data_IF_521869222211
#
_entry.id   IF_521869222211
#
_cell.length_a   1.000
_cell.length_b   1.000
_cell.length_c   1.000
_cell.angle_alpha   90.00
_cell.angle_beta   90.00
_cell.angle_gamma   90.00
#
_symmetry.space_group_name_H-M   'P 1'
#
loop_
_entity.id
_entity.type
_entity.pdbx_description
1 polymer ?
#
# COMPACT_ATOMS: atom_id res chain seq x y z
N UNK A 1 -31.83 -55.03 -61.92
CA UNK A 1 -31.13 -53.62 -62.72
C UNK A 1 -31.65 -52.15 -62.78
N UNK A 2 -30.65 -51.16 -62.46
CA UNK A 2 -31.61 -50.13 -62.42
C UNK A 2 -32.86 -49.54 -61.17
N UNK A 3 -32.89 -48.30 -60.24
CA UNK A 3 -31.20 -47.29 -60.03
C UNK A 3 -32.59 -46.66 -59.22
N UNK A 4 -32.26 -46.29 -57.86
CA UNK A 4 -33.16 -45.22 -57.00
C UNK A 4 -32.81 -44.07 -57.27
N UNK A 5 -33.64 -42.67 -57.51
CA UNK A 5 -33.07 -41.51 -57.38
C UNK A 5 -33.06 -40.81 -56.02
N UNK A 6 -31.58 -40.03 -55.73
CA UNK A 6 -30.89 -39.33 -54.92
C UNK A 6 -32.05 -38.12 -54.07
N UNK A 7 -32.48 -38.08 -53.10
CA UNK A 7 -33.04 -36.81 -52.77
C UNK A 7 -32.25 -35.59 -52.32
N UNK A 8 -32.13 -34.87 -52.48
CA UNK A 8 -31.20 -33.54 -52.43
C UNK A 8 -31.74 -32.86 -51.23
N UNK A 9 -30.94 -32.98 -49.80
CA UNK A 9 -30.76 -31.92 -48.49
C UNK A 9 -30.18 -30.82 -49.17
N UNK A 10 -30.87 -29.78 -48.74
CA UNK A 10 -29.83 -28.69 -48.88
C UNK A 10 -30.08 -28.36 -47.07
N UNK A 11 -28.37 -28.63 -46.72
CA UNK A 11 -28.40 -28.66 -45.27
C UNK A 11 -28.07 -26.42 -44.60
N UNK A 12 -29.49 -25.88 -44.43
CA UNK A 12 -28.98 -24.49 -43.96
C UNK A 12 -27.87 -24.59 -42.52
N UNK A 13 -26.51 -23.56 -42.67
CA UNK A 13 -25.92 -23.92 -42.03
C UNK A 13 -25.82 -22.34 -40.84
N UNK A 14 -26.46 -23.13 -40.01
CA UNK A 14 -26.20 -22.05 -38.98
C UNK A 14 -24.41 -21.25 -38.46
N UNK A 15 -24.80 -19.93 -38.66
CA UNK A 15 -23.31 -19.61 -38.41
C UNK A 15 -23.65 -19.18 -36.89
N UNK A 16 -22.91 -20.20 -36.12
CA UNK A 16 -22.58 -19.61 -34.64
C UNK A 16 -21.65 -18.64 -34.68
N UNK A 17 -22.47 -17.35 -34.21
CA UNK A 17 -21.36 -15.79 -33.83
C UNK A 17 -20.77 -16.21 -32.39
N UNK A 18 -19.40 -17.02 -32.27
CA UNK A 18 -18.84 -17.03 -30.94
C UNK A 18 -19.30 -15.94 -30.55
N UNK A 19 -18.83 -15.24 -28.84
CA UNK A 19 -18.65 -14.27 -28.12
C UNK A 19 -17.03 -14.00 -28.55
N UNK A 20 -16.66 -12.08 -29.52
CA UNK A 20 -15.47 -11.94 -28.96
C UNK A 20 -14.94 -12.13 -28.14
N UNK A 21 -13.67 -12.93 -28.25
CA UNK A 21 -12.63 -12.24 -27.24
C UNK A 21 -12.19 -10.96 -27.13
N UNK A 22 -12.92 -9.86 -26.56
CA UNK A 22 -11.98 -8.80 -25.96
C UNK A 22 -10.70 -9.06 -25.92
N UNK A 23 -9.38 -7.93 -26.02
CA UNK A 23 -8.27 -8.34 -25.95
C UNK A 23 -7.70 -8.80 -24.93
N UNK A 24 -7.09 -9.32 -24.35
CA UNK A 24 -6.81 -9.53 -22.99
C UNK A 24 -6.25 -8.28 -22.19
N UNK A 25 -6.88 -7.35 -21.34
CA UNK A 25 -7.11 -6.11 -20.53
C UNK A 25 -5.06 -6.13 -20.57
N UNK A 26 -4.56 -5.21 -20.61
CA UNK A 26 -3.65 -4.48 -20.77
C UNK A 26 -3.31 -4.82 -19.05
N UNK A 27 -2.39 -5.28 -18.35
CA UNK A 27 -1.74 -5.32 -17.29
C UNK A 27 -1.89 -3.62 -16.67
N UNK A 28 -2.15 -4.00 -15.57
CA UNK A 28 -2.43 -2.52 -14.54
C UNK A 28 -1.27 -2.73 -13.91
N UNK A 29 -0.97 -1.32 -14.05
CA UNK A 29 0.38 -0.56 -13.63
C UNK A 29 0.54 0.19 -12.55
N UNK A 30 0.62 -0.15 -10.98
CA UNK A 30 0.56 0.19 -10.19
C UNK A 30 1.39 0.53 -9.29
N UNK A 31 1.89 1.45 -8.78
CA UNK A 31 3.10 2.33 -8.01
C UNK A 31 2.03 2.00 -6.57
N UNK A 32 3.21 1.37 -5.59
CA UNK A 32 2.76 1.14 -4.08
C UNK A 32 3.87 1.14 -3.01
N UNK A 33 3.01 1.57 -1.88
CA UNK A 33 3.94 2.04 -0.52
C UNK A 33 4.84 0.61 -0.30
N UNK A 34 6.10 0.51 -0.01
CA UNK A 34 7.01 -0.96 0.06
C UNK A 34 6.32 -1.30 1.49
N UNK A 35 5.88 -0.47 2.42
CA UNK A 35 5.21 -1.05 3.69
C UNK A 35 3.62 -1.63 3.61
N UNK A 36 3.11 -1.65 2.46
CA UNK A 36 2.04 -2.72 1.42
C UNK A 36 1.95 -3.54 0.96
N UNK A 37 3.50 -4.07 0.88
CA UNK A 37 3.76 -5.24 -0.22
C UNK A 37 3.10 -6.07 -0.08
N UNK A 38 2.66 -7.41 1.21
CA UNK A 38 1.90 -8.18 1.80
C UNK A 38 0.36 -8.18 1.51
N UNK A 39 -0.09 -6.77 1.86
CA UNK A 39 -1.80 -6.92 1.54
C UNK A 39 -2.02 -6.70 0.23
N UNK A 40 -1.13 -5.45 -0.47
CA UNK A 40 -1.64 -5.27 -2.11
C UNK A 40 -1.13 -6.16 -2.59
N UNK A 41 -0.08 -7.57 -2.32
CA UNK A 41 0.13 -8.28 -3.39
C UNK A 41 -1.01 -9.62 -3.34
N UNK A 42 -2.02 -9.73 -2.11
CA UNK A 42 -2.80 -10.01 -1.68
C UNK A 42 -4.06 -10.22 -2.80
N UNK A 43 -4.01 -8.31 -2.66
CA UNK A 43 -5.43 -7.42 -3.31
C UNK A 43 -5.07 -7.80 -5.00
N UNK A 44 -3.74 -7.71 -5.48
CA UNK A 44 -3.79 -7.72 -6.98
C UNK A 44 -3.36 -9.58 -7.36
N UNK A 45 -3.56 -10.27 -6.90
CA UNK A 45 -3.70 -11.54 -6.80
C UNK A 45 -5.67 -12.11 -6.59
N UNK A 46 -6.21 -11.73 -5.84
CA UNK A 46 -7.34 -12.08 -6.05
C UNK A 46 -8.37 -10.77 -7.21
N UNK A 47 -7.93 -9.85 -7.13
CA UNK A 47 -7.83 -9.26 -8.65
C UNK A 47 -7.72 -9.84 -9.79
N UNK A 48 -6.81 -10.15 -9.92
CA UNK A 48 -6.30 -11.40 -11.39
C UNK A 48 -7.17 -12.16 -11.45
N UNK A 49 -7.64 -13.29 -10.42
CA UNK A 49 -8.50 -13.49 -10.06
C UNK A 49 -9.40 -13.77 -10.64
N UNK A 50 -9.99 -12.92 -10.58
CA UNK A 50 -11.74 -12.71 -10.47
C UNK A 50 -11.97 -11.70 -11.95
N UNK A 51 -11.14 -11.00 -12.49
CA UNK A 51 -11.47 -10.30 -13.40
C UNK A 51 -10.67 -10.63 -14.55
N UNK A 52 -9.43 -11.66 -14.77
CA UNK A 52 -8.69 -12.23 -15.42
C UNK A 52 -7.49 -11.05 -15.88
N UNK A 53 -8.07 -9.84 -15.43
CA UNK A 53 -6.84 -8.65 -16.09
C UNK A 53 -5.55 -8.56 -14.79
N UNK A 54 -4.28 -8.73 -15.76
CA UNK A 54 -3.14 -8.74 -14.89
C UNK A 54 -3.21 -7.23 -13.81
N UNK A 55 -2.01 -7.21 -12.71
CA UNK A 55 -1.58 -6.33 -12.47
C UNK A 55 0.33 -6.22 -12.31
N UNK A 56 0.70 -5.54 -12.40
CA UNK A 56 2.23 -4.82 -12.34
C UNK A 56 2.39 -3.80 -11.21
N UNK A 57 2.63 -4.29 -10.36
CA UNK A 57 3.25 -4.12 -9.34
C UNK A 57 4.38 -3.25 -8.86
N UNK A 58 4.92 -2.03 -8.50
CA UNK A 58 6.46 -1.70 -8.39
C UNK A 58 6.24 -0.85 -6.92
N UNK A 59 6.59 -1.63 -6.19
CA UNK A 59 7.09 -1.40 -4.60
C UNK A 59 8.25 -0.50 -4.18
N UNK A 60 7.90 0.61 -4.00
CA UNK A 60 9.35 1.52 -3.48
C UNK A 60 8.80 2.92 -2.63
N UNK A 61 9.55 3.12 -2.13
CA UNK A 61 9.35 4.43 -1.37
C UNK A 61 8.66 5.66 -1.85
N UNK A 62 7.88 6.76 -1.24
CA UNK A 62 7.36 7.54 -1.74
C UNK A 62 8.09 8.40 -2.68
N UNK A 63 9.90 8.58 -2.45
CA UNK A 63 9.93 9.36 -3.17
C UNK A 63 10.30 8.98 -4.52
N UNK A 64 10.70 7.72 -4.53
CA UNK A 64 11.19 7.27 -5.65
C UNK A 64 9.75 6.53 -6.73
N UNK A 65 8.67 6.41 -6.20
CA UNK A 65 7.73 6.61 -6.50
C UNK A 65 7.25 7.75 -7.47
N UNK A 66 7.47 8.81 -6.73
CA UNK A 66 7.28 10.49 -7.19
C UNK A 66 7.88 10.63 -8.61
N UNK A 67 9.32 10.20 -7.86
CA UNK A 67 10.13 10.61 -9.24
C UNK A 67 10.32 9.59 -10.60
N UNK A 68 9.58 8.44 -10.25
CA UNK A 68 9.45 7.54 -11.35
C UNK A 68 8.10 8.26 -12.40
N UNK A 69 6.81 8.28 -11.23
CA UNK A 69 5.69 9.14 -12.05
C UNK A 69 6.04 9.85 -12.72
N UNK A 70 6.76 10.95 -12.19
CA UNK A 70 7.15 12.22 -12.83
C UNK A 70 8.24 12.24 -14.25
N UNK A 71 9.05 11.51 -14.24
CA UNK A 71 9.41 11.02 -15.27
C UNK A 71 9.33 9.96 -16.15
N UNK A 72 8.22 8.87 -16.06
CA UNK A 72 7.96 7.86 -16.57
C UNK A 72 6.57 8.65 -17.47
N UNK A 73 5.67 9.09 -16.85
CA UNK A 73 4.71 9.63 -16.99
C UNK A 73 3.81 8.56 -17.68
N UNK A 74 3.72 7.67 -16.86
CA UNK A 74 3.07 6.16 -17.02
C UNK A 74 2.71 5.86 -15.95
N UNK A 75 1.30 5.09 -16.06
CA UNK A 75 0.97 4.04 -14.54
C UNK A 75 -0.52 4.77 -14.44
N UNK A 76 -1.43 3.13 -13.49
CA UNK A 76 -2.77 3.17 -13.69
C UNK A 76 -3.17 3.85 -12.38
N UNK A 77 -2.22 3.75 -11.02
CA UNK A 77 -2.58 3.63 -10.26
C UNK A 77 -1.19 4.23 -9.34
N UNK A 78 -1.52 5.80 -7.93
CA UNK A 78 -0.24 5.08 -7.32
C UNK A 78 -1.39 4.82 -5.64
N UNK A 79 -0.85 3.83 -5.12
CA UNK A 79 -1.32 3.50 -3.48
C UNK A 79 -0.36 3.83 -2.49
N UNK A 80 -0.48 4.86 -2.23
CA UNK A 80 0.27 6.32 -1.56
C UNK A 80 -0.06 5.74 0.32
N UNK A 81 1.32 5.54 0.95
CA UNK A 81 1.37 5.76 2.65
C UNK A 81 0.17 6.43 3.36
N UNK A 82 0.32 7.81 2.42
CA UNK A 82 -0.30 9.47 2.89
C UNK A 82 -0.88 9.91 1.59
N UNK A 83 -2.07 10.80 2.29
CA UNK A 83 -2.31 11.90 1.17
C UNK A 83 -1.25 12.87 0.88
N UNK A 84 0.03 13.35 1.49
CA UNK A 84 0.42 13.97 1.18
C UNK A 84 1.70 13.58 0.32
N UNK A 85 1.73 12.45 0.31
CA UNK A 85 2.75 12.19 -0.97
C UNK A 85 1.99 12.04 -2.23
N UNK A 86 0.76 12.68 -2.34
CA UNK A 86 0.16 12.88 -3.45
C UNK A 86 0.91 14.41 -4.22
N UNK A 87 1.26 15.02 -3.55
CA UNK A 87 1.40 16.29 -3.54
C UNK A 87 2.74 17.33 -4.92
N UNK A 88 4.09 15.88 -4.42
CA UNK A 88 4.65 15.82 -5.50
C UNK A 88 4.05 15.59 -7.20
N UNK A 89 3.33 14.78 -7.09
CA UNK A 89 2.94 14.05 -8.20
C UNK A 89 1.50 14.34 -8.94
N UNK A 90 0.81 15.52 -8.28
CA UNK A 90 -0.84 16.20 -8.13
C UNK A 90 -1.28 16.68 -9.33
N UNK A 91 -0.45 17.10 -10.58
CA UNK A 91 -0.69 17.12 -11.85
C UNK A 91 -1.23 15.50 -12.37
N UNK A 92 -0.70 14.73 -12.23
CA UNK A 92 -0.97 13.20 -12.70
C UNK A 92 -1.86 12.66 -11.58
N UNK A 93 -2.64 13.57 -10.85
CA UNK A 93 -3.88 12.63 -10.22
C UNK A 93 -5.18 12.66 -10.45
N UNK A 94 -6.10 12.41 -10.87
CA UNK A 94 -7.68 12.36 -11.83
C UNK A 94 -8.59 12.22 -10.64
N UNK A 95 -8.22 11.12 -9.94
CA UNK A 95 -9.33 10.64 -8.61
C UNK A 95 -8.09 10.25 -7.24
N UNK A 96 -8.91 10.50 -6.41
CA UNK A 96 -8.09 10.05 -5.33
C UNK A 96 -9.26 9.29 -4.34
N UNK A 97 -9.03 8.05 -3.56
CA UNK A 97 -10.24 6.93 -2.82
C UNK A 97 -9.40 6.68 -1.34
N UNK A 98 -9.71 6.76 -0.66
CA UNK A 98 -9.16 6.25 0.98
C UNK A 98 -9.59 5.28 1.19
N UNK A 99 -8.86 4.38 1.63
CA UNK A 99 -8.76 2.77 1.61
C UNK A 99 -8.59 2.16 2.63
N UNK A 100 -8.20 2.93 3.79
CA UNK A 100 -7.93 2.23 5.02
C UNK A 100 -7.41 3.21 6.18
N UNK A 101 -7.46 3.02 7.13
CA UNK A 101 -6.24 3.90 7.83
C UNK A 101 -5.36 3.56 8.28
N UNK A 102 -4.26 4.44 8.59
CA UNK A 102 -2.85 4.23 8.60
C UNK A 102 -2.19 4.60 9.95
N UNK A 103 -1.95 3.85 11.05
CA UNK A 103 -2.04 4.10 12.47
C UNK A 103 -0.73 3.88 12.69
N UNK A 104 -0.01 5.53 12.84
CA UNK A 104 1.18 5.38 13.61
C UNK A 104 1.21 4.88 15.24
N UNK A 105 2.38 3.82 15.35
CA UNK A 105 2.73 3.52 16.68
C UNK A 105 3.54 4.06 17.77
N UNK A 106 4.20 3.90 18.71
CA UNK A 106 5.40 3.81 19.05
C UNK A 106 5.23 1.93 19.73
N UNK A 107 6.54 1.54 18.91
CA UNK A 107 7.27 0.18 18.91
C UNK A 107 7.88 -0.07 19.86
N UNK A 108 8.21 -1.35 20.51
CA UNK A 108 9.68 -1.79 20.91
C UNK A 108 9.52 -2.95 21.20
N UNK A 109 11.06 -3.87 21.48
CA UNK A 109 11.19 -5.25 21.58
C UNK A 109 10.19 -6.37 22.63
N UNK A 110 10.06 -7.19 21.92
CA UNK A 110 9.08 -8.01 23.18
C UNK A 110 9.27 -7.80 24.69
N UNK A 111 8.23 -7.29 25.21
CA UNK A 111 8.42 -7.85 26.96
C UNK A 111 8.98 -6.42 26.97
N UNK A 112 9.51 -5.32 26.38
CA UNK A 112 9.57 -4.50 27.00
C UNK A 112 11.02 -4.01 27.77
N UNK A 113 12.07 -4.05 27.38
CA UNK A 113 13.32 -4.51 28.25
C UNK A 113 13.77 -3.24 28.70
N UNK A 114 13.53 -2.10 27.76
CA UNK A 114 13.82 -0.86 28.53
C UNK A 114 12.55 -0.07 29.63
N UNK A 115 11.76 -0.74 29.75
CA UNK A 115 10.56 0.05 30.16
C UNK A 115 10.05 1.23 29.62
N UNK A 116 9.79 1.41 28.69
CA UNK A 116 9.23 2.62 27.66
C UNK A 116 7.81 2.58 28.10
N UNK A 117 7.44 3.81 28.47
CA UNK A 117 5.27 3.87 28.75
C UNK A 117 5.61 4.69 27.43
N UNK A 118 5.87 5.14 26.69
CA UNK A 118 5.66 6.45 25.25
C UNK A 118 6.97 7.58 25.24
N UNK A 119 6.00 8.39 24.59
CA UNK A 119 7.23 9.06 23.31
C UNK A 119 7.72 10.00 24.23
N UNK A 120 7.47 10.03 25.48
CA UNK A 120 8.73 10.91 26.41
C UNK A 120 9.76 10.39 26.80
N UNK A 121 9.60 9.28 27.00
CA UNK A 121 10.87 8.13 27.37
C UNK A 121 11.88 8.33 26.16
N UNK A 122 11.59 8.36 24.94
CA UNK A 122 12.70 8.43 23.90
C UNK A 122 13.77 9.67 24.77
N UNK A 123 13.63 10.04 25.10
CA UNK A 123 14.90 11.23 25.31
C UNK A 123 15.85 10.98 25.93
N UNK A 124 15.57 9.73 26.59
CA UNK A 124 16.38 8.58 27.75
C UNK A 124 17.58 8.75 27.08
N UNK A 125 18.82 8.76 27.19
CA UNK A 125 20.30 8.87 26.87
C UNK A 125 20.71 7.38 26.34
N UNK A 126 19.77 6.36 27.37
CA UNK A 126 20.04 5.02 27.47
C UNK A 126 19.51 4.03 26.57
N UNK A 127 18.58 4.72 25.29
CA UNK A 127 17.97 4.13 24.42
C UNK A 127 18.52 4.18 23.07
N UNK A 128 18.60 3.22 22.05
CA UNK A 128 18.45 3.65 20.85
C UNK A 128 17.44 3.79 19.78
N UNK A 129 17.34 5.23 19.03
CA UNK A 129 15.90 5.23 18.20
C UNK A 129 16.32 5.06 16.80
N UNK A 130 15.31 4.19 16.28
CA UNK A 130 15.21 4.48 14.90
C UNK A 130 13.82 4.64 13.84
N UNK A 131 13.96 5.98 13.49
CA UNK A 131 12.99 6.53 12.40
C UNK A 131 12.94 6.28 11.14
N UNK A 132 11.63 6.78 10.70
CA UNK A 132 11.69 6.97 8.99
C UNK A 132 12.75 7.96 8.34
N UNK A 133 13.01 8.13 7.02
CA UNK A 133 13.53 9.20 7.22
C UNK A 133 12.73 10.14 6.30
N UNK A 134 12.69 11.29 7.05
CA UNK A 134 11.87 12.26 6.24
C UNK A 134 10.90 12.56 4.92
N UNK A 135 12.36 12.67 4.19
CA UNK A 135 12.18 12.82 2.95
C UNK A 135 12.00 11.50 1.79
N UNK A 136 12.01 9.89 2.40
CA UNK A 136 11.52 9.33 1.97
C UNK A 136 10.23 8.46 2.24
N UNK A 137 9.72 9.03 3.54
CA UNK A 137 8.53 8.28 4.20
C UNK A 137 7.50 8.94 4.70
N UNK A 138 6.22 8.96 4.77
CA UNK A 138 5.37 9.96 5.56
C UNK A 138 5.62 9.55 7.22
N UNK A 139 5.91 7.99 7.87
CA UNK A 139 5.86 7.88 8.72
C UNK A 139 7.56 8.43 9.59
N UNK A 140 7.99 9.19 8.51
CA UNK A 140 9.19 9.83 9.16
C UNK A 140 8.75 11.56 9.73
N UNK A 141 8.14 11.73 8.40
CA UNK A 141 7.46 13.01 8.59
C UNK A 141 6.68 13.17 9.62
N UNK A 142 5.74 12.17 10.10
CA UNK A 142 5.14 11.92 11.62
C UNK A 142 5.92 11.73 12.67
N UNK A 143 7.33 10.84 12.05
CA UNK A 143 8.00 11.22 14.09
C UNK A 143 8.31 12.10 13.93
N UNK A 144 8.95 12.32 13.51
CA UNK A 144 9.50 14.07 13.09
C UNK A 144 8.95 15.19 13.95
N UNK A 145 7.11 14.85 13.60
CA UNK A 145 6.36 15.82 14.16
C UNK A 145 5.50 15.46 15.43
N UNK A 146 6.08 14.44 15.90
CA UNK A 146 5.25 13.93 17.08
C UNK A 146 6.40 13.75 18.16
N UNK A 147 7.79 14.38 17.49
CA UNK A 147 8.74 14.24 18.67
C UNK A 147 9.19 15.90 18.83
N UNK A 148 8.71 16.65 17.53
CA UNK A 148 8.79 17.96 17.99
C UNK A 148 7.67 18.54 18.85
N UNK A 149 6.19 18.09 18.91
CA UNK A 149 5.32 18.26 19.52
C UNK A 149 4.85 17.48 21.07
N UNK A 150 5.63 16.82 21.01
CA UNK A 150 6.36 16.57 22.66
C UNK A 150 7.50 17.55 23.21
N UNK A 151 8.30 18.27 22.42
CA UNK A 151 9.35 19.23 22.81
C UNK A 151 10.16 18.03 22.77
N UNK A 152 10.56 17.37 22.08
CA UNK A 152 12.35 16.27 21.93
C UNK A 152 12.64 16.86 20.93
N UNK A 153 12.43 17.39 19.67
CA UNK A 153 13.89 17.90 18.94
C UNK A 153 14.87 18.04 19.15
N UNK A 154 15.82 16.94 18.75
CA UNK A 154 17.17 17.08 18.96
C UNK A 154 17.19 16.61 20.37
N UNK A 155 16.44 15.77 21.08
CA UNK A 155 16.63 15.15 22.52
C UNK A 155 16.86 13.62 22.15
N UNK A 156 16.18 12.75 20.76
CA UNK A 156 16.41 11.34 21.28
C UNK A 156 17.76 10.79 20.39
N UNK A 157 18.63 9.97 20.90
CA UNK A 157 19.10 9.60 20.19
C UNK A 157 18.85 8.60 18.97
N UNK A 158 19.14 9.49 17.87
CA UNK A 158 17.99 8.18 16.81
C UNK A 158 19.54 7.55 15.79
N UNK A 159 19.79 6.36 15.73
CA UNK A 159 20.76 5.82 15.77
C UNK A 159 21.14 5.73 14.38
N UNK A 160 19.52 5.98 13.48
CA UNK A 160 19.50 5.45 11.79
C UNK A 160 17.98 5.86 11.08
N UNK A 161 17.78 6.18 10.34
CA UNK A 161 16.82 6.71 9.86
C UNK A 161 16.75 5.33 8.53
N UNK A 162 15.51 4.81 8.16
CA UNK A 162 15.08 4.05 7.53
C UNK A 162 14.80 4.40 6.43
N UNK A 163 14.69 4.19 4.87
CA UNK A 163 14.44 4.88 3.66
C UNK A 163 12.20 3.78 3.47
N UNK A 164 12.29 2.86 4.17
CA UNK A 164 11.33 2.03 3.67
C UNK A 164 10.76 1.32 5.16
N UNK A 165 9.23 1.86 5.13
CA UNK A 165 8.99 1.19 6.54
C UNK A 165 9.21 -0.22 6.70
N UNK A 166 9.64 -1.49 6.07
CA UNK A 166 10.10 -2.29 6.29
C UNK A 166 11.63 -2.22 7.08
N UNK A 167 12.36 -1.12 6.18
CA UNK A 167 13.49 -0.71 7.02
C UNK A 167 13.27 -0.61 8.37
N UNK A 168 12.80 0.17 8.41
CA UNK A 168 12.51 0.57 10.46
C UNK A 168 11.99 -0.48 10.83
N UNK A 169 11.02 -1.51 10.92
CA UNK A 169 10.46 -2.60 11.25
C UNK A 169 11.67 -3.56 11.73
N UNK A 170 12.54 -4.02 10.36
CA UNK A 170 13.04 -4.98 10.60
C UNK A 170 14.68 -4.30 11.83
N UNK A 171 15.03 -3.00 11.59
CA UNK A 171 15.78 -2.42 12.57
C UNK A 171 15.54 -2.90 14.22
N UNK A 172 13.97 -2.40 14.61
CA UNK A 172 14.10 -3.28 15.85
C UNK A 172 13.55 -4.80 16.10
N UNK A 173 13.54 -5.79 15.08
CA UNK A 173 13.70 -6.99 15.12
C UNK A 173 14.80 -7.89 15.37
N UNK A 174 16.04 -7.03 14.84
CA UNK A 174 17.28 -7.53 14.91
C UNK A 174 18.20 -7.20 15.93
N UNK A 175 17.27 -6.19 16.82
CA UNK A 175 17.89 -5.39 18.32
C UNK A 175 19.02 -4.17 17.74
N UNK A 176 18.94 -3.67 16.39
CA UNK A 176 19.64 -2.60 16.44
C UNK A 176 19.38 -1.09 17.21
N UNK A 177 17.97 -1.24 17.66
CA UNK A 177 17.29 -0.10 18.47
C UNK A 177 16.48 -0.66 19.64
N UNK A 178 15.42 0.09 20.57
CA UNK A 178 15.50 -0.35 21.47
C UNK A 178 13.37 0.23 21.21
N UNK A 179 13.53 1.17 19.98
CA UNK A 179 12.24 1.75 19.84
C UNK A 179 12.19 2.18 18.64
N UNK A 180 11.27 2.09 18.05
CA UNK A 180 10.43 3.00 16.77
C UNK A 180 9.36 3.68 16.77
N UNK A 181 9.23 4.65 15.97
CA UNK A 181 7.86 4.90 15.60
C UNK A 181 7.39 4.32 14.05
N UNK A 182 6.67 3.81 13.77
CA UNK A 182 6.18 2.49 13.04
C UNK A 182 4.38 2.88 12.70
N UNK A 183 4.16 2.19 11.48
CA UNK A 183 2.76 1.51 11.41
C UNK A 183 2.21 0.15 11.98
N UNK A 184 1.12 0.49 12.56
CA UNK A 184 0.71 -0.62 13.22
C UNK A 184 0.35 -1.79 13.21
N UNK A 185 -0.04 -2.09 11.49
CA UNK A 185 0.03 -3.49 10.70
C UNK A 185 1.86 -3.81 10.24
N UNK A 186 2.92 -3.29 11.16
CA UNK A 186 4.03 -3.31 10.39
C UNK A 186 4.32 -3.73 11.85
N UNK A 187 4.19 -3.99 13.04
CA UNK A 187 4.68 -4.50 13.88
C UNK A 187 3.61 -5.89 14.20
N UNK A 188 5.26 -7.10 14.22
CA UNK A 188 4.74 -8.15 14.43
C UNK A 188 4.75 -8.66 15.74
N UNK A 189 4.68 -10.01 15.80
CA UNK A 189 4.60 -10.92 16.79
C UNK A 189 5.89 -10.67 18.42
N UNK A 190 6.88 -10.42 17.43
CA UNK A 190 8.60 -10.33 17.83
C UNK A 190 8.65 -8.76 18.77
N UNK A 191 7.17 -8.11 18.65
CA UNK A 191 7.25 -6.34 18.93
C UNK A 191 6.25 -6.17 20.01
N UNK A 192 6.28 -5.34 20.90
CA UNK A 192 5.08 -4.73 20.99
C UNK A 192 4.50 -3.27 21.35
N UNK A 193 3.34 -3.35 20.64
CA UNK A 193 3.01 -1.64 20.99
C UNK A 193 2.65 -0.95 22.08
N UNK A 194 3.38 0.55 22.19
CA UNK A 194 3.30 0.83 23.15
C UNK A 194 1.72 1.71 23.33
N UNK A 195 0.92 1.50 24.40
CA UNK A 195 -0.78 2.26 24.07
C UNK A 195 -0.08 4.09 24.33
N UNK A 196 0.16 4.92 23.13
CA UNK A 196 0.54 6.40 23.55
C UNK A 196 -0.33 6.97 22.89
N UNK A 197 -1.47 7.64 23.57
CA UNK A 197 -2.61 8.41 22.86
C UNK A 197 -2.01 9.73 22.20
N UNK A 198 -0.83 10.36 22.14
CA UNK A 198 -0.13 11.48 21.50
C UNK A 198 -0.27 10.50 19.84
N UNK A 199 0.23 9.69 19.67
CA UNK A 199 -0.10 8.78 18.63
C UNK A 199 -1.37 9.41 17.24
N UNK A 200 -2.11 8.84 18.11
CA UNK A 200 -3.88 9.20 17.58
C UNK A 200 -4.21 10.67 17.01
N UNK A 201 -4.00 11.61 17.58
CA UNK A 201 -3.14 12.99 16.54
C UNK A 201 -2.86 12.65 15.05
N UNK A 202 -2.27 11.60 14.89
CA UNK A 202 -1.11 11.72 13.91
C UNK A 202 -1.86 10.86 12.74
N UNK A 203 -2.85 9.72 12.44
CA UNK A 203 -3.51 8.63 12.19
C UNK A 203 -3.76 9.27 10.66
N UNK A 204 -3.59 8.80 9.97
CA UNK A 204 -3.32 9.00 8.16
C UNK A 204 -4.34 7.93 7.64
N UNK A 205 -4.89 8.20 6.29
CA UNK A 205 -5.47 7.38 5.65
C UNK A 205 -4.46 6.27 4.10
N UNK A 206 -4.76 5.44 3.92
CA UNK A 206 -4.26 5.48 2.50
C UNK A 206 -4.76 5.78 1.18
N UNK A 207 -4.12 6.11 0.15
CA UNK A 207 -5.09 6.57 -0.69
C UNK A 207 -4.78 5.45 -2.06
N UNK A 208 -5.70 5.64 -2.81
CA UNK A 208 -5.73 5.13 -3.84
C UNK A 208 -5.99 6.23 -5.04
N UNK A 209 -4.66 6.60 -5.65
CA UNK A 209 -4.98 7.70 -6.63
C UNK A 209 -4.77 7.12 -7.98
N UNK A 210 -6.19 7.79 -8.91
CA UNK A 210 -6.32 7.05 -10.00
C UNK A 210 -5.17 8.38 -10.97
N UNK A 211 -4.88 7.39 -12.02
CA UNK A 211 -3.31 8.34 -12.08
C UNK A 211 -4.17 8.75 -14.15
N UNK A 212 -3.73 9.93 -14.22
CA UNK A 212 -4.64 10.40 -15.83
C UNK A 212 -3.54 10.31 -16.78
N UNK A 213 -2.32 9.52 -16.77
CA UNK A 213 -1.23 9.38 -17.45
C UNK A 213 -1.63 7.55 -17.60
N UNK A 214 -2.65 7.23 -16.95
CA UNK A 214 -2.95 6.10 -17.90
C UNK A 214 -3.57 5.44 -19.54
N UNK A 215 -3.06 4.62 -20.00
CA UNK A 215 -3.85 4.53 -21.23
C UNK A 215 -4.72 3.27 -20.98
N UNK A 216 -5.22 2.76 -19.78
CA UNK A 216 -5.96 2.05 -19.44
C UNK A 216 -7.46 2.15 -18.39
N UNK A 217 -8.30 3.01 -18.57
CA UNK A 217 -8.90 4.22 -18.43
C UNK A 217 -10.06 2.87 -17.76
N UNK A 218 -10.45 1.82 -18.33
CA UNK A 218 -11.41 0.73 -18.10
C UNK A 218 -10.87 -0.10 -17.07
N UNK A 219 -9.85 -0.58 -17.06
CA UNK A 219 -8.81 -1.56 -15.94
C UNK A 219 -8.89 -0.54 -14.69
N UNK A 220 -8.86 0.96 -14.83
CA UNK A 220 -8.82 1.80 -13.54
C UNK A 220 -10.10 1.40 -12.62
N UNK A 221 -11.32 1.83 -13.65
CA UNK A 221 -12.69 1.39 -13.08
C UNK A 221 -13.03 0.14 -12.64
N UNK A 222 -12.68 -0.81 -13.17
CA UNK A 222 -12.92 -2.13 -12.55
C UNK A 222 -12.13 -2.12 -11.48
N UNK A 223 -10.52 -2.00 -11.13
CA UNK A 223 -9.98 -2.00 -10.13
C UNK A 223 -10.56 -1.35 -8.91
N UNK A 224 -10.65 0.15 -9.49
CA UNK A 224 -11.72 1.20 -8.22
C UNK A 224 -12.90 0.16 -7.61
N UNK A 225 -14.06 -0.44 -8.52
CA UNK A 225 -15.01 -1.18 -8.27
C UNK A 225 -14.36 -2.39 -7.22
N UNK A 226 -13.55 -3.39 -7.54
CA UNK A 226 -12.89 -4.17 -6.49
C UNK A 226 -12.27 -3.55 -5.39
N UNK A 227 -11.59 -2.84 -5.37
CA UNK A 227 -11.05 -1.89 -4.21
C UNK A 227 -12.30 -1.63 -3.21
N UNK A 228 -13.48 -1.19 -3.46
CA UNK A 228 -14.78 -1.22 -2.56
C UNK A 228 -15.39 -2.36 -2.00
N UNK A 229 -15.32 -3.71 -2.54
CA UNK A 229 -15.40 -4.80 -2.27
C UNK A 229 -15.18 -5.65 -0.91
N UNK A 230 -15.58 -6.67 -0.65
CA UNK A 230 -15.93 -6.73 0.74
C UNK A 230 -14.78 -7.77 0.80
N UNK A 231 -14.39 -8.29 -0.07
CA UNK A 231 -12.84 -9.16 -0.78
C UNK A 231 -11.63 -7.79 -0.60
N UNK A 232 -11.58 -7.28 -0.55
CA UNK A 232 -10.49 -6.49 -0.72
C UNK A 232 -10.64 -5.89 0.30
N UNK A 233 -11.54 -5.26 1.53
CA UNK A 233 -11.48 -4.92 2.87
C UNK A 233 -10.95 -6.22 3.77
N UNK A 234 -11.37 -7.12 3.40
CA UNK A 234 -11.02 -8.79 4.28
C UNK A 234 -9.60 -8.76 3.95
N UNK A 235 -9.07 -8.51 2.95
CA UNK A 235 -8.09 -8.69 2.60
C UNK A 235 -6.85 -7.81 3.66
N UNK A 236 -7.30 -6.52 3.26
CA UNK A 236 -7.20 -5.21 4.49
C UNK A 236 -6.50 -5.48 6.14
N UNK A 237 -8.34 -5.94 6.59
CA UNK A 237 -8.16 -6.52 7.86
C UNK A 237 -7.18 -7.50 8.60
N UNK A 238 -7.20 -8.94 7.48
CA UNK A 238 -6.42 -9.59 7.63
C UNK A 238 -4.87 -9.64 7.72
N UNK A 239 -4.32 -8.21 7.02
CA UNK A 239 -3.46 -7.84 7.60
C UNK A 239 -3.09 -6.44 8.58
N UNK A 240 -4.33 -6.62 9.51
CA UNK A 240 -3.98 -5.50 10.44
C UNK A 240 -4.48 -3.92 10.59
N UNK A 241 -4.40 -3.74 9.06
CA UNK A 241 -5.10 -2.44 8.65
C UNK A 241 -6.64 -1.99 9.39
N UNK A 242 -7.45 -1.04 9.48
CA UNK A 242 -8.62 -0.58 10.05
C UNK A 242 -9.29 -0.08 8.52
N UNK A 243 -10.73 -0.88 8.28
CA UNK A 243 -11.30 -0.19 7.04
C UNK A 243 -11.96 0.96 7.37
N UNK A 244 -12.08 1.91 6.63
CA UNK A 244 -13.04 3.20 6.87
C UNK A 244 -14.67 2.84 6.55
N UNK A 245 -15.18 3.34 8.07
CA UNK A 245 -16.29 3.23 8.11
C UNK A 245 -17.94 4.01 6.83
#
# INVERSE_FOLDING_TARGET
>A
MKKFPLLFCVAAAFILTSPSFAPAAESLHVYCGAGMTKPFGEIAAAFTKKTQVGMEVTYANAGQIQSQINTAQEGDFFIAGAAEELKPVEKYVSAKRDLVKHIPVLAVAKGNPKNISGIRDLARSDLRVVLGDAKATPIGKIADKALADAGLTGKVNVVSRGVTAPSIFNALNVGECDAIIVWKENVTSAMDILADPAMDAYVKTIPAATLSVSTNPEGQKVFLEFLDSDEAKAIWEKHGYVVLN
#
